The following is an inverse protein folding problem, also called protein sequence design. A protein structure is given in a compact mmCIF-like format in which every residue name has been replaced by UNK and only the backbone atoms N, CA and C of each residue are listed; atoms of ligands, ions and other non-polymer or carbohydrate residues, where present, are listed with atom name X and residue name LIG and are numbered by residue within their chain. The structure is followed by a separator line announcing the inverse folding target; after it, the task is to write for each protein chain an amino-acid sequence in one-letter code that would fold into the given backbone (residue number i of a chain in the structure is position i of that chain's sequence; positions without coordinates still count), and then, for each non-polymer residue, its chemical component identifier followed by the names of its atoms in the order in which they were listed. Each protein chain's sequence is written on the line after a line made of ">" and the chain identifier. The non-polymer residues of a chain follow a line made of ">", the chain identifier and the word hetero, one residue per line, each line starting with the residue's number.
data_IF_275986537139
#
_entry.id   IF_275986537139
#
_cell.length_a   1.000
_cell.length_b   1.000
_cell.length_c   1.000
_cell.angle_alpha   90.00
_cell.angle_beta   90.00
_cell.angle_gamma   90.00
#
_symmetry.space_group_name_H-M   'P 1'
#
loop_
_entity.id
_entity.type
_entity.pdbx_description
1 polymer ?
#
# COMPACT_ATOMS: atom_id res chain seq x y z
N UNK A 1 3.24 -5.68 31.60
CA UNK A 1 2.30 -5.80 30.42
C UNK A 1 2.87 -7.32 29.69
N UNK A 2 1.76 -7.81 29.66
CA UNK A 2 2.16 -9.01 28.75
C UNK A 2 2.13 -8.72 27.20
N UNK A 3 3.13 -8.95 26.18
CA UNK A 3 3.39 -8.94 25.26
C UNK A 3 2.46 -9.00 24.50
N UNK A 4 1.56 -8.39 23.42
CA UNK A 4 0.85 -8.40 22.58
C UNK A 4 1.68 -8.93 21.42
N UNK A 5 0.82 -10.37 20.84
CA UNK A 5 1.26 -10.94 19.29
C UNK A 5 0.59 -10.19 18.13
N UNK A 6 0.88 -9.14 17.69
CA UNK A 6 1.01 -8.33 16.39
C UNK A 6 0.86 -8.75 15.36
N UNK A 7 -0.58 -9.46 14.68
CA UNK A 7 -0.91 -9.83 13.50
C UNK A 7 -1.36 -8.94 12.72
N UNK A 8 -1.96 -7.91 12.62
CA UNK A 8 -2.57 -6.80 12.23
C UNK A 8 -1.47 -5.67 11.10
N UNK A 9 -0.30 -5.82 10.91
CA UNK A 9 0.41 -5.40 9.87
C UNK A 9 -0.27 -4.61 8.65
N UNK A 10 -0.98 -5.50 8.12
CA UNK A 10 -1.80 -5.65 7.12
C UNK A 10 -3.07 -4.14 7.09
N UNK A 11 -2.99 -3.74 8.35
CA UNK A 11 -3.93 -2.42 8.72
C UNK A 11 -2.94 -1.51 8.77
N UNK A 12 -2.55 -1.66 9.94
CA UNK A 12 -1.16 -0.68 10.07
C UNK A 12 -0.09 -1.47 11.16
N UNK A 13 0.93 -0.91 10.56
CA UNK A 13 2.47 -1.11 11.03
C UNK A 13 2.76 -1.03 12.11
N UNK A 14 3.51 -1.44 12.63
CA UNK A 14 4.17 -1.03 14.49
C UNK A 14 4.88 -0.69 14.05
N UNK A 15 5.50 0.94 14.35
CA UNK A 15 6.50 1.65 14.25
C UNK A 15 7.86 0.75 14.00
N UNK A 16 8.41 1.15 12.98
CA UNK A 16 9.78 0.62 13.35
C UNK A 16 10.75 1.40 13.97
N UNK A 17 12.07 0.67 14.73
CA UNK A 17 12.89 1.58 15.30
C UNK A 17 12.91 3.01 14.82
N UNK A 18 13.99 2.88 13.56
CA UNK A 18 14.31 4.07 12.84
C UNK A 18 13.38 5.15 12.48
N UNK A 19 12.36 4.52 12.35
CA UNK A 19 10.82 5.60 11.67
C UNK A 19 10.73 6.29 13.25
N UNK A 20 10.53 5.64 15.04
CA UNK A 20 10.16 6.00 16.04
C UNK A 20 11.29 7.75 16.14
N UNK A 21 12.47 6.82 15.89
CA UNK A 21 13.70 7.80 15.86
C UNK A 21 13.82 9.07 15.49
N UNK A 22 13.60 8.77 14.00
CA UNK A 22 13.28 9.93 12.60
C UNK A 22 12.07 10.84 13.19
N UNK A 23 11.16 10.77 13.92
CA UNK A 23 9.72 11.24 14.42
C UNK A 23 9.96 11.78 15.50
N UNK A 24 10.73 11.12 16.98
CA UNK A 24 11.09 12.04 17.82
C UNK A 24 12.01 13.36 17.45
N UNK A 25 13.41 13.08 16.43
CA UNK A 25 13.97 13.99 16.37
C UNK A 25 13.34 15.10 15.49
N UNK A 26 11.90 14.87 14.24
CA UNK A 26 11.41 15.68 14.24
C UNK A 26 10.61 16.66 14.57
N UNK A 27 9.79 16.38 15.50
CA UNK A 27 9.33 17.07 16.87
C UNK A 27 10.33 17.76 17.67
N UNK A 28 11.93 17.56 17.83
CA UNK A 28 12.36 18.62 18.52
C UNK A 28 13.25 19.64 17.58
N UNK A 29 13.20 18.84 16.56
CA UNK A 29 13.37 20.05 15.38
C UNK A 29 12.40 20.84 15.46
N UNK A 30 11.12 20.49 15.24
CA UNK A 30 9.97 21.49 15.12
C UNK A 30 9.84 22.72 16.23
N UNK A 31 10.05 21.76 17.59
CA UNK A 31 10.18 22.34 18.89
C UNK A 31 11.02 23.64 18.86
N UNK A 32 12.37 23.19 18.22
CA UNK A 32 13.38 24.50 18.31
C UNK A 32 13.62 25.53 17.03
N UNK A 33 12.72 25.58 15.83
CA UNK A 33 12.84 26.14 14.67
C UNK A 33 10.95 26.54 14.17
N UNK A 34 10.17 25.99 14.82
CA UNK A 34 9.09 25.92 14.53
C UNK A 34 8.54 25.91 12.55
N UNK A 35 7.78 26.55 11.99
CA UNK A 35 7.67 26.49 10.60
C UNK A 35 8.26 27.91 10.51
N UNK A 36 9.46 28.44 10.02
CA UNK A 36 10.63 29.32 9.90
C UNK A 36 11.02 28.70 8.72
N UNK A 37 11.59 29.82 7.76
CA UNK A 37 12.44 29.72 6.79
C UNK A 37 13.48 28.74 7.23
N UNK A 38 14.30 28.94 8.46
CA UNK A 38 15.03 28.18 8.20
C UNK A 38 14.33 26.54 8.24
N UNK A 39 12.77 26.11 8.62
CA UNK A 39 12.87 24.43 7.98
C UNK A 39 12.22 24.20 6.93
N UNK A 40 11.89 25.38 6.15
CA UNK A 40 11.77 25.00 4.89
C UNK A 40 12.97 24.99 4.28
N UNK A 41 14.00 25.51 4.70
CA UNK A 41 15.37 25.03 3.93
C UNK A 41 15.70 23.75 4.53
N UNK A 42 15.58 23.42 5.51
CA UNK A 42 16.15 21.78 6.28
C UNK A 42 15.06 20.89 5.52
N UNK A 43 13.85 21.20 5.29
CA UNK A 43 13.41 20.38 4.79
C UNK A 43 13.54 19.80 3.03
N UNK A 44 14.10 21.05 2.24
CA UNK A 44 13.90 21.16 0.66
C UNK A 44 15.61 20.39 0.53
N UNK A 45 16.66 20.97 1.77
CA UNK A 45 17.83 20.77 1.36
C UNK A 45 18.95 19.89 1.99
N UNK A 46 17.87 19.15 3.24
CA UNK A 46 18.64 18.16 4.07
C UNK A 46 19.03 18.74 5.07
N UNK A 47 20.24 17.86 5.94
CA UNK A 47 20.87 18.37 6.98
C UNK A 47 22.25 19.02 6.69
N UNK A 48 22.63 18.82 5.76
CA UNK A 48 23.72 19.72 5.76
C UNK A 48 23.35 21.05 4.89
N UNK A 49 22.35 21.74 5.26
CA UNK A 49 21.82 22.87 5.47
C UNK A 49 21.82 23.52 7.16
N UNK A 50 22.26 22.71 8.03
CA UNK A 50 22.29 22.77 9.48
C UNK A 50 23.53 23.18 9.80
N UNK A 51 24.06 24.11 10.83
CA UNK A 51 25.35 24.35 11.40
C UNK A 51 25.78 23.38 11.50
N UNK A 52 24.84 22.32 12.11
CA UNK A 52 25.62 20.74 12.79
C UNK A 52 24.42 20.03 12.46
N UNK A 53 25.09 18.83 11.19
CA UNK A 53 24.01 18.08 10.84
C UNK A 53 23.93 17.32 11.89
N UNK A 54 24.47 16.74 13.00
CA UNK A 54 24.68 15.52 13.98
C UNK A 54 23.63 16.42 15.26
N UNK A 55 22.96 17.81 15.33
CA UNK A 55 22.22 18.32 15.93
C UNK A 55 21.00 17.42 16.10
N UNK A 56 20.33 16.95 15.61
CA UNK A 56 19.07 16.25 15.29
C UNK A 56 19.29 14.51 15.52
N UNK A 57 20.39 14.01 15.28
CA UNK A 57 21.25 12.93 15.16
C UNK A 57 20.59 11.79 14.17
N UNK A 58 19.10 11.42 14.72
CA UNK A 58 18.39 10.54 13.53
C UNK A 58 17.21 11.27 12.34
N UNK A 59 17.69 12.47 12.43
CA UNK A 59 17.84 13.27 11.13
C UNK A 59 19.05 13.53 9.92
N UNK A 60 20.12 13.25 10.89
CA UNK A 60 21.78 13.51 10.11
C UNK A 60 21.69 12.42 8.59
N UNK A 61 20.83 11.71 7.99
CA UNK A 61 20.57 11.39 7.09
C UNK A 61 19.47 11.98 6.12
N UNK A 62 18.94 12.88 6.37
CA UNK A 62 17.97 13.58 5.61
C UNK A 62 18.66 14.54 4.70
N UNK A 63 17.94 13.90 3.43
CA UNK A 63 18.96 14.92 2.27
C UNK A 63 17.61 15.83 1.44
N UNK A 64 16.74 16.22 2.06
CA UNK A 64 15.32 16.97 1.68
C UNK A 64 14.65 15.62 0.83
N UNK A 65 13.86 16.71 0.51
CA UNK A 65 12.50 15.77 0.03
C UNK A 65 12.77 15.28 -1.31
N UNK A 66 13.74 15.87 -2.25
CA UNK A 66 14.31 14.98 -3.64
C UNK A 66 15.32 13.99 -3.12
N UNK A 67 16.24 13.87 -2.05
CA UNK A 67 16.93 13.15 -1.71
C UNK A 67 16.04 11.51 -1.24
N UNK A 68 14.84 11.48 -0.90
CA UNK A 68 13.80 10.86 0.05
C UNK A 68 13.37 10.55 -1.01
N UNK A 69 13.00 11.20 -2.68
CA UNK A 69 11.97 10.60 -3.87
C UNK A 69 12.99 9.49 -4.33
N UNK A 70 14.49 10.16 -4.28
CA UNK A 70 15.40 8.96 -4.97
C UNK A 70 15.79 8.15 -4.13
N UNK A 71 15.76 8.03 -2.81
CA UNK A 71 15.98 6.71 -2.03
C UNK A 71 14.68 5.64 -1.78
N UNK A 72 13.15 6.22 -2.38
CA UNK A 72 12.18 5.84 -3.20
C UNK A 72 12.22 4.82 -4.33
N UNK A 73 12.87 6.12 -4.97
CA UNK A 73 12.97 4.99 -6.29
C UNK A 73 13.53 3.66 -6.81
N UNK A 74 14.96 4.23 -5.79
CA UNK A 74 15.94 2.81 -6.01
C UNK A 74 15.47 1.54 -5.21
N UNK A 75 14.98 2.11 -3.71
CA UNK A 75 14.44 1.08 -2.94
C UNK A 75 12.82 0.10 -3.16
N UNK A 76 11.96 0.57 -3.74
CA UNK A 76 11.19 -0.33 -4.62
C UNK A 76 11.54 -0.58 -5.84
N UNK A 77 11.77 0.23 -6.40
CA UNK A 77 12.04 0.18 -7.78
C UNK A 77 13.34 -0.17 -8.69
N UNK A 78 14.45 -0.23 -8.15
CA UNK A 78 15.38 -0.76 -8.39
C UNK A 78 16.22 0.76 -9.44
N UNK A 79 15.68 1.95 -9.33
CA UNK A 79 15.62 3.05 -10.91
C UNK A 79 15.87 4.37 -10.14
N UNK A 80 16.48 4.75 -11.10
CA UNK A 80 16.83 6.38 -10.82
C UNK A 80 15.95 6.92 -12.08
N UNK A 81 15.43 6.51 -12.68
CA UNK A 81 14.52 6.73 -13.22
C UNK A 81 12.48 6.72 -12.64
N UNK A 82 11.86 8.11 -13.24
CA UNK A 82 10.44 8.77 -12.70
C UNK A 82 10.24 9.74 -12.23
N UNK A 83 9.30 9.63 -11.73
CA UNK A 83 8.70 10.84 -10.64
C UNK A 83 7.97 10.01 -9.11
N UNK A 84 8.01 10.56 -8.29
CA UNK A 84 7.63 10.62 -7.16
C UNK A 84 6.72 11.94 -6.84
N UNK A 85 5.74 11.01 -6.24
CA UNK A 85 4.62 12.63 -5.96
C UNK A 85 4.21 12.31 -4.49
N UNK A 86 4.41 12.84 -3.45
CA UNK A 86 3.64 12.20 -1.98
C UNK A 86 2.31 12.87 -1.77
N UNK A 87 2.14 12.28 -0.79
CA UNK A 87 0.82 12.89 -0.51
C UNK A 87 0.01 12.03 1.22
N UNK A 88 -0.48 12.88 1.92
CA UNK A 88 -0.70 12.75 3.45
C UNK A 88 -1.78 11.20 3.12
N UNK A 89 -2.80 10.49 2.23
CA UNK A 89 -3.07 9.46 2.49
C UNK A 89 -2.77 8.97 0.96
N UNK A 90 -3.41 7.77 0.91
CA UNK A 90 -3.23 6.52 -0.35
C UNK A 90 -4.66 7.28 -0.86
N UNK A 91 -5.90 7.45 -0.32
CA UNK A 91 -7.12 7.89 -0.79
C UNK A 91 -6.85 9.37 -1.55
N UNK A 92 -5.85 10.19 -1.20
CA UNK A 92 -5.37 11.67 -1.73
C UNK A 92 -5.09 11.05 -3.54
N UNK A 93 -4.17 10.20 -3.36
CA UNK A 93 -3.20 9.44 -4.76
C UNK A 93 -4.58 8.99 -5.57
N UNK A 94 -5.19 7.96 -4.79
CA UNK A 94 -6.95 6.97 -5.32
C UNK A 94 -7.39 8.20 -6.04
N UNK A 95 -8.03 9.63 -5.59
CA UNK A 95 -8.88 10.78 -6.04
C UNK A 95 -7.40 10.95 -7.35
N UNK A 96 -6.54 11.12 -7.51
CA UNK A 96 -5.90 11.79 -8.55
C UNK A 96 -6.20 10.71 -9.50
N UNK A 97 -5.28 9.27 -9.22
CA UNK A 97 -5.73 7.84 -10.00
C UNK A 97 -6.97 8.11 -10.85
N UNK A 98 -7.96 8.38 -10.09
CA UNK A 98 -9.50 7.99 -10.68
C UNK A 98 -9.69 9.21 -11.87
N UNK A 99 -9.52 10.63 -11.63
CA UNK A 99 -9.16 11.74 -12.42
C UNK A 99 -8.67 11.19 -13.55
N UNK A 100 -7.07 10.47 -13.55
CA UNK A 100 -6.55 10.26 -14.78
C UNK A 100 -7.13 9.36 -15.49
N UNK A 101 -7.61 8.08 -14.96
CA UNK A 101 -8.22 7.36 -15.74
C UNK A 101 -9.22 7.53 -17.00
N UNK A 102 -10.40 8.55 -16.09
CA UNK A 102 -11.11 9.22 -16.80
C UNK A 102 -11.14 10.14 -17.76
N UNK A 103 -10.12 10.77 -17.91
CA UNK A 103 -9.31 11.44 -18.53
C UNK A 103 -8.94 11.28 -19.50
N UNK A 104 -8.74 9.72 -19.96
CA UNK A 104 -7.87 8.58 -20.64
C UNK A 104 -8.38 7.52 -21.10
N UNK A 105 -9.13 7.04 -20.64
CA UNK A 105 -9.74 6.18 -20.58
C UNK A 105 -11.80 6.01 -20.97
N UNK A 106 -12.51 5.30 -21.89
CA UNK A 106 -13.78 5.48 -21.15
C UNK A 106 -14.26 4.04 -20.54
N UNK A 107 -13.58 3.24 -20.30
CA UNK A 107 -14.26 2.39 -19.59
C UNK A 107 -12.85 1.10 -19.13
N UNK A 108 -12.83 1.33 -17.61
CA UNK A 108 -12.07 0.80 -16.70
C UNK A 108 -12.57 -0.56 -16.34
N UNK A 109 -11.58 -1.56 -17.06
CA UNK A 109 -11.58 -2.58 -15.94
C UNK A 109 -10.90 -2.68 -14.49
N UNK A 110 -11.70 -2.99 -13.60
CA UNK A 110 -11.35 -3.38 -11.97
C UNK A 110 -12.20 -5.28 -11.85
N UNK A 111 -11.44 -5.38 -10.44
CA UNK A 111 -11.84 -6.69 -10.20
C UNK A 111 -12.39 -6.50 -9.08
N UNK A 112 -13.03 -7.39 -8.10
CA UNK A 112 -13.71 -7.80 -7.00
C UNK A 112 -12.41 -7.98 -5.74
N UNK A 113 -11.12 -7.67 -6.02
CA UNK A 113 -10.29 -7.73 -5.18
C UNK A 113 -9.53 -6.27 -5.15
N UNK A 114 -10.32 -5.55 -6.00
CA UNK A 114 -9.88 -3.77 -5.33
C UNK A 114 -10.43 -3.88 -3.66
N UNK A 115 -10.03 -2.68 -2.95
CA UNK A 115 -10.34 -1.84 -2.24
C UNK A 115 -11.87 -1.46 -2.37
N UNK A 116 -12.89 -1.93 -1.61
CA UNK A 116 -14.01 -1.47 -1.78
C UNK A 116 -14.06 0.20 -1.56
N UNK A 117 -13.82 0.58 -0.72
CA UNK A 117 -13.37 1.83 -0.57
C UNK A 117 -13.17 3.27 -1.21
N UNK A 118 -12.52 2.36 -2.50
CA UNK A 118 -12.12 3.31 -4.06
C UNK A 118 -13.25 2.87 -4.44
N UNK A 119 -14.14 1.86 -4.52
CA UNK A 119 -15.80 2.13 -5.64
C UNK A 119 -15.86 3.11 -5.20
N UNK A 120 -16.38 4.39 -4.55
CA UNK A 120 -17.12 5.22 -4.38
C UNK A 120 -16.61 6.71 -5.12
N UNK A 121 -14.94 6.53 -5.33
CA UNK A 121 -13.74 7.62 -5.78
C UNK A 121 -14.13 7.45 -7.17
N UNK A 122 -14.24 5.77 -7.21
CA UNK A 122 -14.20 5.73 -9.05
C UNK A 122 -15.51 6.15 -9.64
N UNK A 123 -16.36 5.78 -8.80
CA UNK A 123 -17.70 6.12 -9.59
C UNK A 123 -17.85 7.51 -9.50
N UNK A 124 -18.05 8.24 -8.32
CA UNK A 124 -17.75 10.23 -8.51
C UNK A 124 -16.60 10.75 -9.41
N UNK A 125 -16.12 9.71 -9.97
CA UNK A 125 -14.90 10.29 -10.74
C UNK A 125 -15.67 10.40 -12.24
N UNK A 126 -16.27 9.52 -12.72
CA UNK A 126 -16.99 9.07 -13.72
C UNK A 126 -17.11 10.57 -14.67
N UNK A 127 -17.11 11.48 -16.02
CA UNK A 127 -17.60 12.52 -15.86
C UNK A 127 -18.68 12.23 -16.86
N UNK A 128 -19.15 11.34 -17.71
CA UNK A 128 -20.74 10.98 -17.95
C UNK A 128 -20.84 9.79 -18.65
N UNK A 129 -21.85 9.64 -18.82
CA UNK A 129 -22.58 8.85 -19.44
C UNK A 129 -21.62 7.70 -20.51
N UNK A 130 -20.62 8.38 -20.83
CA UNK A 130 -19.72 7.96 -22.34
C UNK A 130 -18.67 7.23 -21.55
N UNK A 131 -18.70 6.84 -19.81
CA UNK A 131 -17.46 6.47 -19.52
C UNK A 131 -18.31 5.54 -18.45
N UNK A 132 -17.51 4.43 -18.05
CA UNK A 132 -18.28 3.13 -17.23
C UNK A 132 -16.69 2.31 -16.26
N UNK A 133 -17.11 1.32 -15.47
CA UNK A 133 -16.59 0.79 -14.45
C UNK A 133 -17.12 -0.85 -15.21
N UNK A 134 -16.00 -1.55 -15.72
CA UNK A 134 -16.10 -2.98 -15.40
C UNK A 134 -15.78 -4.14 -14.60
N UNK A 135 -16.24 -4.36 -13.88
CA UNK A 135 -15.49 -5.86 -12.84
C UNK A 135 -16.13 -6.88 -13.32
N UNK A 136 -14.98 -7.27 -13.05
CA UNK A 136 -14.37 -8.68 -13.01
C UNK A 136 -14.58 -9.66 -11.72
N UNK A 137 -15.06 -10.36 -11.67
CA UNK A 137 -15.07 -11.05 -10.60
C UNK A 137 -14.14 -12.70 -10.34
N UNK A 138 -12.93 -12.21 -9.82
CA UNK A 138 -11.67 -13.44 -9.72
C UNK A 138 -11.39 -14.32 -8.36
N UNK A 139 -12.31 -13.33 -7.16
CA UNK A 139 -11.96 -13.67 -6.11
C UNK A 139 -12.48 -14.81 -5.81
N UNK A 140 -13.31 -15.09 -6.04
CA UNK A 140 -13.98 -16.70 -5.62
C UNK A 140 -13.17 -18.10 -6.54
N UNK A 141 -13.11 -17.50 -7.44
CA UNK A 141 -11.58 -18.40 -8.99
C UNK A 141 -10.64 -18.56 -8.12
N UNK A 142 -9.54 -17.86 -7.46
CA UNK A 142 -8.61 -17.84 -6.94
C UNK A 142 -8.74 -18.62 -5.17
N UNK A 143 -9.14 -18.13 -4.88
CA UNK A 143 -9.70 -18.38 -3.36
C UNK A 143 -10.11 -20.18 -3.31
N UNK A 144 -11.53 -20.28 -4.23
CA UNK A 144 -12.30 -21.24 -3.70
C UNK A 144 -11.74 -22.50 -4.96
N UNK A 145 -11.97 -21.88 -5.89
CA UNK A 145 -11.40 -22.95 -7.86
C UNK A 145 -9.97 -22.92 -7.63
N UNK A 146 -9.08 -22.32 -6.68
CA UNK A 146 -7.89 -22.80 -7.11
C UNK A 146 -7.45 -22.32 -8.63
N UNK A 147 -7.45 -21.65 -9.22
CA UNK A 147 -7.63 -21.60 -10.83
C UNK A 147 -5.68 -21.14 -10.76
N UNK A 148 -4.94 -21.23 -11.80
CA UNK A 148 -3.73 -20.91 -11.73
C UNK A 148 -3.90 -19.47 -12.30
N UNK A 149 -2.41 -19.07 -12.32
CA UNK A 149 -2.54 -17.35 -12.95
C UNK A 149 -2.78 -17.61 -14.20
N UNK A 150 -2.38 -18.21 -14.78
CA UNK A 150 -2.79 -18.10 -16.55
C UNK A 150 -4.02 -18.16 -16.88
N UNK A 151 -5.00 -18.94 -15.63
CA UNK A 151 -6.54 -18.74 -16.31
C UNK A 151 -7.38 -17.14 -15.71
N UNK A 152 -6.74 -16.77 -14.86
CA UNK A 152 -7.06 -15.58 -14.14
C UNK A 152 -6.72 -14.92 -14.83
N UNK A 153 -5.64 -14.31 -15.73
CA UNK A 153 -4.90 -13.46 -16.49
C UNK A 153 -5.53 -13.45 -17.98
N UNK A 154 -6.43 -14.80 -18.90
CA UNK A 154 -6.78 -15.23 -19.77
C UNK A 154 -8.36 -14.43 -19.59
N UNK A 155 -8.87 -14.79 -17.93
CA UNK A 155 -10.00 -14.19 -17.76
C UNK A 155 -10.35 -12.97 -17.73
N UNK A 156 -8.84 -11.92 -17.36
CA UNK A 156 -9.58 -10.47 -17.42
C UNK A 156 -8.90 -10.14 -18.44
N UNK A 157 -7.70 -10.74 -19.63
CA UNK A 157 -7.94 -10.73 -21.00
C UNK A 157 -9.22 -10.48 -21.87
N UNK A 158 -9.96 -11.73 -21.59
CA UNK A 158 -11.26 -11.90 -22.49
C UNK A 158 -12.55 -10.75 -21.61
N UNK A 159 -12.21 -10.48 -20.64
CA UNK A 159 -13.09 -9.49 -20.07
C UNK A 159 -13.03 -7.93 -20.36
N UNK A 160 -11.39 -8.19 -20.70
CA UNK A 160 -11.04 -6.42 -20.90
C UNK A 160 -11.74 -6.69 -22.45
N UNK A 161 -11.53 -7.33 -23.45
CA UNK A 161 -11.48 -7.79 -25.10
C UNK A 161 -13.25 -7.14 -25.29
N UNK A 162 -14.02 -8.38 -24.39
CA UNK A 162 -15.62 -8.85 -24.45
C UNK A 162 -16.25 -7.20 -24.54
N UNK A 163 -15.41 -6.34 -23.41
CA UNK A 163 -15.95 -5.36 -22.62
C UNK A 163 -15.62 -3.86 -23.49
N UNK A 164 -14.60 -3.95 -24.31
CA UNK A 164 -14.01 -2.86 -25.13
C UNK A 164 -13.80 -1.83 -23.44
N UNK A 165 -12.80 -2.66 -22.71
CA UNK A 165 -12.17 -1.46 -21.56
C UNK A 165 -10.81 -1.21 -22.71
N UNK A 166 -10.02 0.06 -22.21
CA UNK A 166 -9.13 0.89 -22.46
C UNK A 166 -8.08 1.21 -21.41
N UNK A 167 -9.05 1.17 -20.16
CA UNK A 167 -8.23 1.51 -18.88
C UNK A 167 -8.16 0.50 -17.90
N UNK A 168 -7.04 0.26 -17.05
CA UNK A 168 -7.34 -0.85 -16.27
C UNK A 168 -6.64 0.03 -14.70
N UNK A 169 -7.46 -0.89 -13.41
CA UNK A 169 -7.13 -0.49 -12.55
C UNK A 169 -7.20 -1.66 -11.25
N UNK A 170 -6.02 -2.27 -10.74
CA UNK A 170 -5.97 -3.51 -9.98
C UNK A 170 -4.83 -3.36 -8.67
N UNK A 171 -5.59 -3.97 -7.49
CA UNK A 171 -4.48 -4.08 -6.52
C UNK A 171 -2.85 -4.97 -7.02
N UNK A 172 -1.96 -4.77 -6.88
CA UNK A 172 -0.97 -5.64 -6.67
C UNK A 172 -0.98 -6.84 -5.12
N UNK A 173 -1.45 -6.37 -4.30
CA UNK A 173 -1.87 -7.24 -3.39
C UNK A 173 -3.37 -7.01 -2.45
N UNK A 174 -3.78 -7.48 -2.82
CA UNK A 174 -5.26 -6.96 -2.20
C UNK A 174 -5.59 -7.27 -0.77
N UNK A 175 -6.79 -6.14 -0.38
CA UNK A 175 -6.68 -6.92 1.34
C UNK A 175 -6.94 -7.79 1.90
N UNK A 176 -7.56 -9.11 1.07
CA UNK A 176 -7.89 -10.32 1.30
C UNK A 176 -6.00 -11.26 1.28
N UNK A 177 -5.12 -10.32 1.09
CA UNK A 177 -3.91 -11.59 0.79
C UNK A 177 -3.64 -11.84 -0.43
N UNK A 178 -4.86 -11.47 -1.61
CA UNK A 178 -4.09 -12.52 -2.72
C UNK A 178 -3.16 -11.18 -3.75
N UNK A 179 -2.18 -11.58 -3.78
CA UNK A 179 -0.80 -11.24 -4.74
C UNK A 179 -1.73 -11.45 -6.41
N UNK A 180 -1.64 -10.21 -7.21
CA UNK A 180 -2.05 -10.75 -8.44
C UNK A 180 -0.94 -10.53 -9.23
N UNK A 181 -0.59 -11.44 -10.44
CA UNK A 181 0.22 -11.41 -11.46
C UNK A 181 0.21 -9.82 -12.20
N UNK A 182 0.08 -8.74 -11.52
CA UNK A 182 -0.27 -7.55 -12.37
C UNK A 182 0.92 -7.07 -13.76
N UNK A 183 2.10 -7.79 -13.50
CA UNK A 183 3.34 -7.33 -14.75
C UNK A 183 2.54 -8.57 -15.68
N UNK A 184 2.10 -9.68 -15.56
CA UNK A 184 1.46 -10.56 -16.70
C UNK A 184 0.62 -9.89 -17.47
N UNK A 185 -0.56 -9.45 -16.14
CA UNK A 185 -1.98 -9.32 -16.87
C UNK A 185 -1.70 -7.79 -17.68
N UNK A 186 -0.61 -6.72 -17.35
CA UNK A 186 -0.55 -5.53 -18.10
C UNK A 186 0.24 -6.37 -19.27
N UNK A 187 1.57 -7.17 -19.33
CA UNK A 187 2.03 -7.36 -20.74
C UNK A 187 0.91 -7.89 -21.60
N UNK A 188 0.03 -9.16 -20.82
CA UNK A 188 -0.74 -10.09 -22.19
C UNK A 188 -1.78 -8.63 -22.56
N UNK A 189 -2.55 -7.77 -21.92
CA UNK A 189 -3.55 -6.82 -21.89
C UNK A 189 -2.62 -5.88 -23.51
N UNK A 190 -1.06 -5.65 -23.29
CA UNK A 190 -0.57 -4.66 -24.35
C UNK A 190 -0.59 -5.17 -25.30
N UNK A 191 -0.45 -6.53 -25.67
CA UNK A 191 0.31 -7.22 -26.25
C UNK A 191 -0.87 -7.63 -27.36
N UNK A 192 -2.29 -7.52 -26.74
CA UNK A 192 -3.42 -8.22 -27.45
C UNK A 192 -4.79 -6.69 -27.32
N UNK A 193 -4.49 -5.86 -26.97
CA UNK A 193 -5.42 -4.86 -27.03
C UNK A 193 -4.59 -3.42 -26.67
N UNK A 194 -5.28 -2.59 -27.09
CA UNK A 194 -5.04 -0.89 -26.38
C UNK A 194 -5.37 -0.80 -25.37
N UNK A 195 -4.31 -0.51 -24.44
CA UNK A 195 -3.75 -0.13 -23.18
C UNK A 195 -3.97 1.42 -22.88
N UNK A 196 -4.62 2.29 -22.89
CA UNK A 196 -4.12 4.10 -22.58
C UNK A 196 -3.86 4.19 -21.36
N UNK A 197 -4.36 3.62 -20.39
CA UNK A 197 -3.64 3.94 -19.03
C UNK A 197 -3.99 2.79 -17.63
N UNK A 198 -3.15 2.77 -16.72
CA UNK A 198 -3.04 1.59 -15.79
C UNK A 198 -2.50 2.12 -14.64
N UNK A 199 -3.48 2.00 -13.60
CA UNK A 199 -3.46 2.36 -12.33
C UNK A 199 -2.87 0.96 -11.37
N UNK A 200 -2.28 1.27 -10.60
CA UNK A 200 -2.16 0.28 -9.73
C UNK A 200 -2.19 0.32 -8.26
N UNK A 201 -2.82 -0.55 -7.56
CA UNK A 201 -2.90 0.12 -5.72
C UNK A 201 -1.78 -0.87 -5.37
N UNK A 202 -0.77 -0.34 -4.81
CA UNK A 202 -0.09 -1.04 -4.12
C UNK A 202 0.12 -1.11 -2.29
N UNK A 203 -1.55 -0.80 -1.79
CA UNK A 203 -1.44 -0.34 -0.21
C UNK A 203 -0.87 -1.12 0.50
N UNK A 204 -0.71 -2.38 -0.17
CA UNK A 204 -0.49 -3.70 0.55
C UNK A 204 0.72 -4.72 -0.07
N UNK A 205 1.50 -3.59 -0.95
CA UNK A 205 2.54 -3.84 -1.63
C UNK A 205 3.48 -3.60 -1.57
N UNK A 206 3.73 -2.43 -0.44
CA UNK A 206 4.71 -1.25 -0.47
C UNK A 206 5.62 -1.79 0.71
N UNK A 207 6.54 -2.22 1.02
CA UNK A 207 7.69 -3.40 1.78
C UNK A 207 7.47 -4.56 1.98
N UNK A 208 5.99 -4.90 1.00
CA UNK A 208 5.46 -6.71 1.13
C UNK A 208 5.87 -7.68 0.59
N UNK A 209 6.11 -7.03 -1.20
CA UNK A 209 5.86 -7.64 -1.89
C UNK A 209 6.98 -7.43 -3.14
N UNK A 210 7.67 -7.64 -3.79
CA UNK A 210 8.43 -6.68 -5.00
C UNK A 210 7.65 -5.86 -5.81
N UNK A 211 8.27 -4.83 -6.20
CA UNK A 211 6.95 -3.83 -7.22
C UNK A 211 8.01 -3.33 -8.09
N UNK A 212 9.13 -3.57 -8.08
CA UNK A 212 10.03 -3.34 -9.12
C UNK A 212 9.56 -3.33 -10.45
N UNK A 213 8.89 -4.42 -10.82
CA UNK A 213 8.23 -4.32 -12.25
C UNK A 213 7.67 -3.13 -12.71
N UNK A 214 6.51 -2.68 -11.74
CA UNK A 214 5.98 -1.32 -12.14
C UNK A 214 7.01 -0.57 -12.33
N UNK A 215 8.18 0.13 -12.89
CA UNK A 215 9.12 0.49 -13.79
C UNK A 215 8.34 0.16 -15.21
N UNK A 216 8.46 1.34 -15.87
CA UNK A 216 7.99 0.70 -17.43
C UNK A 216 6.78 -0.03 -17.68
N UNK A 217 6.23 -0.49 -16.74
CA UNK A 217 4.94 -1.48 -16.76
C UNK A 217 3.51 -1.06 -16.71
N UNK A 218 3.62 0.17 -15.86
CA UNK A 218 2.23 0.75 -15.01
C UNK A 218 2.57 2.00 -14.89
N UNK A 219 1.46 2.54 -15.66
CA UNK A 219 1.62 4.01 -15.88
C UNK A 219 1.64 4.86 -14.84
N UNK A 220 0.57 4.31 -13.09
CA UNK A 220 0.60 5.31 -11.96
C UNK A 220 0.93 3.97 -11.01
N UNK A 221 1.26 3.87 -10.06
CA UNK A 221 1.73 3.15 -9.36
C UNK A 221 1.44 3.87 -7.64
N UNK A 222 1.01 3.55 -6.79
CA UNK A 222 0.89 4.24 -5.49
C UNK A 222 0.20 3.36 -4.69
N UNK A 223 0.89 4.25 -3.25
CA UNK A 223 0.63 2.78 -2.05
C UNK A 223 0.99 3.77 -0.47
N UNK A 224 0.83 3.17 0.55
CA UNK A 224 1.02 3.44 1.55
C UNK A 224 2.02 3.40 2.49
N UNK A 225 2.73 4.48 3.27
CA UNK A 225 3.96 3.61 4.29
C UNK A 225 3.95 3.15 5.45
N UNK A 226 2.69 3.35 6.27
CA UNK A 226 2.04 2.71 7.15
C UNK A 226 1.79 1.89 7.79
N UNK A 227 1.66 0.62 6.53
CA UNK A 227 1.21 -0.99 7.19
C UNK A 227 2.82 -1.27 6.69
N UNK A 228 3.26 -2.07 5.88
CA UNK A 228 4.13 -3.12 5.58
C UNK A 228 5.58 -2.08 5.57
N UNK A 229 5.80 -0.89 5.55
CA UNK A 229 6.97 -0.49 5.52
C UNK A 229 7.06 0.56 6.91
N UNK A 230 5.83 0.20 7.87
CA UNK A 230 5.86 0.39 9.42
C UNK A 230 6.44 1.74 9.99
N UNK A 231 6.64 2.98 8.76
CA UNK A 231 6.10 4.60 9.42
C UNK A 231 5.22 4.73 10.30
N UNK A 232 4.22 4.48 11.30
CA UNK A 232 3.33 4.30 11.60
C UNK A 232 2.30 5.50 11.37
N UNK A 233 3.31 6.62 10.91
CA UNK A 233 2.04 8.06 10.58
C UNK A 233 1.90 7.59 9.15
N UNK A 234 0.68 8.24 8.84
CA UNK A 234 -0.49 7.78 7.81
C UNK A 234 0.60 8.74 6.10
N UNK A 235 1.73 8.02 5.39
CA UNK A 235 1.51 9.10 4.44
C UNK A 235 1.34 8.15 3.03
N UNK A 236 1.69 8.60 1.96
CA UNK A 236 1.45 7.46 0.76
C UNK A 236 2.21 8.13 -0.58
N UNK A 237 2.44 7.54 -1.23
CA UNK A 237 3.99 7.64 -2.55
C UNK A 237 2.91 7.51 -3.81
N UNK A 238 3.13 7.58 -4.84
CA UNK A 238 2.70 7.77 -5.72
C UNK A 238 4.17 7.74 -7.18
N UNK A 239 4.15 6.98 -7.89
CA UNK A 239 5.24 6.87 -8.72
C UNK A 239 5.11 6.39 -10.59
N UNK A 240 5.74 7.08 -11.18
CA UNK A 240 5.15 6.94 -12.73
C UNK A 240 6.86 7.20 -13.16
N UNK A 241 6.98 6.48 -14.65
CA UNK A 241 8.18 6.33 -15.28
C UNK A 241 7.59 6.23 -16.78
N UNK A 242 6.80 5.59 -17.11
CA UNK A 242 6.43 5.51 -18.32
C UNK A 242 6.80 6.76 -18.89
N UNK A 243 7.52 7.02 -19.92
CA UNK A 243 7.59 8.33 -20.79
C UNK A 243 6.27 9.00 -21.45
N UNK A 244 5.77 8.33 -22.19
CA UNK A 244 4.22 8.68 -22.53
C UNK A 244 3.03 8.79 -21.92
N UNK A 245 3.35 8.58 -20.50
CA UNK A 245 2.24 9.16 -19.48
C UNK A 245 2.69 9.75 -18.54
N UNK A 246 3.87 10.20 -18.78
CA UNK A 246 5.17 10.92 -17.17
C UNK A 246 4.02 12.77 -17.58
N UNK A 247 4.55 13.13 -18.63
CA UNK A 247 3.60 14.61 -18.90
C UNK A 247 2.61 14.80 -18.70
N UNK A 248 1.74 13.74 -18.85
CA UNK A 248 0.06 13.61 -18.76
C UNK A 248 -0.38 13.43 -16.97
N UNK A 249 0.94 12.96 -16.61
CA UNK A 249 0.41 12.83 -15.05
C UNK A 249 0.79 14.13 -14.07
N UNK A 250 1.93 14.73 -14.92
CA UNK A 250 2.80 15.82 -13.94
C UNK A 250 1.36 16.65 -14.10
N UNK A 251 1.33 16.94 -16.10
CA UNK A 251 0.38 17.94 -15.85
C UNK A 251 -1.15 18.03 -14.95
N UNK A 252 -1.42 16.87 -14.77
CA UNK A 252 -2.81 16.18 -14.06
C UNK A 252 -2.38 16.98 -12.77
N UNK A 253 -1.71 16.25 -12.07
CA UNK A 253 -0.86 16.87 -10.97
C UNK A 253 -0.97 18.65 -10.65
N UNK A 254 -0.60 18.81 -11.65
CA UNK A 254 -0.67 20.65 -11.57
C UNK A 254 -1.87 21.26 -11.83
N UNK A 255 -2.37 20.39 -12.36
CA UNK A 255 -3.83 20.94 -12.45
C UNK A 255 -4.75 20.66 -11.14
N UNK A 256 -4.13 19.23 -10.32
CA UNK A 256 -5.31 19.39 -9.08
C UNK A 256 -4.42 20.69 -8.14
N UNK A 257 -3.44 20.55 -8.02
CA UNK A 257 -3.05 21.80 -7.30
C UNK A 257 -3.12 23.43 -7.91
N UNK A 258 -3.39 23.28 -8.97
CA UNK A 258 -3.73 24.92 -9.18
C UNK A 258 -5.40 25.26 -9.50
N UNK A 259 -5.44 26.40 -8.24
CA UNK A 259 -6.68 26.55 -8.07
C UNK A 259 -7.21 25.89 -7.36
N UNK A 260 -7.05 24.49 -6.69
CA UNK A 260 -7.93 24.10 -5.44
C UNK A 260 -7.53 24.47 -4.29
N UNK A 261 -7.80 24.92 -3.37
CA UNK A 261 -7.05 25.40 -1.98
C UNK A 261 -7.30 23.96 -0.96
N UNK A 262 -7.90 23.00 -1.08
CA UNK A 262 -7.90 21.46 -0.20
C UNK A 262 -7.38 20.64 -1.39
N UNK A 263 -6.24 20.72 -1.94
CA UNK A 263 -5.52 19.84 -2.55
C UNK A 263 -4.33 19.40 -1.35
N UNK A 264 -4.06 18.20 -0.99
CA UNK A 264 -3.61 17.72 -0.23
C UNK A 264 -1.88 18.55 -0.26
N UNK A 265 -1.65 18.87 0.87
CA UNK A 265 -0.51 20.08 1.11
C UNK A 265 1.02 19.24 0.26
N UNK A 266 1.44 17.57 0.81
CA UNK A 266 1.97 16.75 0.72
C UNK A 266 1.95 16.65 -1.15
N UNK A 267 1.26 17.00 -1.68
CA UNK A 267 1.41 16.94 -2.94
C UNK A 267 1.99 17.86 -3.58
N UNK A 268 1.30 19.17 -2.97
CA UNK A 268 1.85 20.66 -3.42
C UNK A 268 3.82 20.70 -2.91
N UNK A 269 3.81 20.32 -2.19
CA UNK A 269 5.27 20.59 -1.83
C UNK A 269 6.19 19.45 -2.34
N UNK A 270 5.62 18.32 -2.81
CA UNK A 270 6.34 17.02 -3.92
C UNK A 270 6.48 17.89 -4.90
N UNK A 271 5.28 18.97 -5.90
CA UNK A 271 6.05 19.47 -7.18
C UNK A 271 6.71 20.34 -6.99
N UNK A 272 7.05 21.55 -5.95
CA UNK A 272 7.91 22.38 -6.14
C UNK A 272 8.55 22.25 -5.01
N UNK A 273 9.91 21.88 -5.07
CA UNK A 273 10.77 21.87 -3.84
C UNK A 273 11.38 23.56 -3.50
N UNK A 274 11.06 24.36 -3.89
CA UNK A 274 11.25 25.92 -3.39
C UNK A 274 9.87 27.00 -3.11
N UNK A 275 8.69 26.16 -2.98
CA UNK A 275 7.73 26.49 -2.03
C UNK A 275 7.43 26.53 -1.35
N UNK A 276 7.68 28.11 -0.38
CA UNK A 276 7.08 28.26 0.90
C UNK A 276 5.79 27.15 1.53
N UNK A 277 6.07 26.88 2.52
CA UNK A 277 4.72 26.10 3.14
C UNK A 277 3.83 27.32 3.45
N UNK A 278 2.94 27.59 3.12
CA UNK A 278 2.02 28.58 3.36
C UNK A 278 0.38 28.12 3.99
N UNK A 279 0.50 26.93 4.21
CA UNK A 279 -0.37 26.57 5.26
C UNK A 279 0.37 25.42 6.56
N UNK A 280 -0.84 25.09 7.49
CA UNK A 280 -0.14 23.89 8.25
C UNK A 280 -0.22 22.91 8.05
N UNK A 281 1.05 22.49 7.84
CA UNK A 281 0.88 20.53 7.26
C UNK A 281 1.41 20.13 8.42
N UNK A 282 1.05 18.74 8.79
CA UNK A 282 1.90 17.86 9.75
C UNK A 282 3.04 16.94 8.47
N UNK A 283 4.18 17.53 8.95
CA UNK A 283 5.44 16.78 8.08
C UNK A 283 6.26 15.67 8.74
N UNK A 284 5.97 15.33 9.99
CA UNK A 284 6.19 13.85 10.65
C UNK A 284 6.39 12.92 9.85
N UNK A 285 5.32 12.59 9.25
CA UNK A 285 4.92 11.54 8.42
C UNK A 285 6.54 11.11 7.68
N UNK A 286 6.27 12.44 6.26
CA UNK A 286 7.81 12.32 6.12
C UNK A 286 9.00 12.15 6.62
N UNK A 287 9.52 12.30 7.67
CA UNK A 287 10.50 12.23 8.47
C UNK A 287 10.46 10.29 8.86
N UNK A 288 9.01 9.81 9.39
CA UNK A 288 8.70 8.87 10.07
C UNK A 288 8.94 8.04 8.45
N UNK A 289 8.53 7.97 7.35
CA UNK A 289 8.74 6.79 6.45
C UNK A 289 10.06 7.02 5.73
N UNK A 290 10.96 8.06 6.43
CA UNK A 290 12.30 8.53 5.97
C UNK A 290 13.20 7.47 6.51
N UNK A 291 13.02 7.73 7.87
CA UNK A 291 13.41 6.45 8.45
C UNK A 291 12.76 5.10 8.50
N UNK A 292 11.51 5.02 8.64
CA UNK A 292 11.55 3.18 8.19
C UNK A 292 12.14 3.28 7.21
N UNK A 293 12.24 3.64 5.95
CA UNK A 293 13.37 3.14 4.79
C UNK A 293 14.69 2.58 5.30
N UNK A 294 15.27 3.01 6.21
CA UNK A 294 16.31 2.33 6.76
C UNK A 294 16.04 1.13 7.18
N UNK A 295 14.95 0.95 8.27
CA UNK A 295 14.62 -0.46 8.54
C UNK A 295 14.32 -1.67 7.25
N UNK A 296 13.67 -1.13 6.13
CA UNK A 296 13.30 -1.75 4.88
C UNK A 296 14.08 -2.55 4.51
N UNK A 297 14.08 -4.19 4.27
CA UNK A 297 14.58 -5.15 3.10
C UNK A 297 14.50 -4.41 2.22
N UNK A 298 15.67 -4.49 1.04
CA UNK A 298 15.38 -4.46 -0.16
C UNK A 298 14.41 -5.30 -0.69
N UNK A 299 13.63 -4.70 -2.02
CA UNK A 299 12.65 -5.61 -2.88
C UNK A 299 12.33 -6.47 -3.22
N UNK A 300 14.28 -6.64 -3.79
CA UNK A 300 13.88 -7.65 -4.89
C UNK A 300 14.43 -9.07 -3.57
N UNK A 301 14.48 -8.98 -2.15
CA UNK A 301 14.45 -9.56 -1.16
C UNK A 301 13.55 -10.22 -0.46
N UNK A 302 12.48 -9.30 -0.69
CA UNK A 302 11.19 -9.45 -0.07
C UNK A 302 9.92 -10.50 -0.25
N UNK A 303 10.19 -11.18 -1.54
CA UNK A 303 10.11 -12.21 -2.38
C UNK A 303 9.72 -13.30 -2.20
N UNK A 304 9.90 -13.79 -0.55
CA UNK A 304 9.23 -15.05 0.11
C UNK A 304 8.69 -15.01 0.99
N UNK A 305 6.97 -15.68 0.85
CA UNK A 305 6.39 -15.80 1.89
C UNK A 305 7.11 -16.37 2.96
N UNK A 306 7.22 -16.43 3.66
CA UNK A 306 7.74 -16.81 4.85
C UNK A 306 6.64 -18.29 5.09
N UNK A 307 7.32 -19.57 4.67
CA UNK A 307 6.36 -20.97 4.73
C UNK A 307 6.71 -21.46 6.09
N UNK A 308 7.38 -21.24 6.41
CA UNK A 308 7.89 -21.85 7.64
C UNK A 308 6.43 -20.94 9.02
N UNK A 309 6.94 -20.35 9.19
CA UNK A 309 5.91 -19.12 9.82
C UNK A 309 4.02 -19.46 9.73
N UNK A 310 4.56 -19.36 8.38
CA UNK A 310 2.71 -19.27 7.46
C UNK A 310 2.13 -20.93 8.15
N UNK A 311 3.25 -21.89 7.95
CA UNK A 311 2.77 -23.36 8.54
C UNK A 311 2.01 -23.56 10.03
N UNK A 312 3.30 -22.65 10.82
CA UNK A 312 2.83 -22.81 11.87
C UNK A 312 1.42 -22.16 12.64
N UNK A 313 1.39 -21.02 11.69
CA UNK A 313 0.01 -20.27 11.87
C UNK A 313 -1.22 -21.21 11.43
N UNK A 314 -0.76 -21.64 10.21
CA UNK A 314 -1.68 -22.50 9.56
C UNK A 314 -2.51 -23.93 10.41
N UNK A 315 -1.15 -24.35 11.24
CA UNK A 315 -1.43 -25.44 12.05
C UNK A 315 -2.19 -25.51 13.49
N UNK A 316 -2.05 -24.20 13.81
CA UNK A 316 -2.27 -23.55 14.98
C UNK A 316 -4.10 -23.28 14.65
N UNK A 317 -4.51 -22.59 13.53
CA UNK A 317 -5.61 -22.02 13.38
C UNK A 317 -6.26 -23.72 13.12
N UNK A 318 -5.62 -24.82 12.28
CA UNK A 318 -6.93 -25.73 12.14
C UNK A 318 -6.83 -26.92 13.38
N UNK A 319 -6.10 -26.65 14.26
CA UNK A 319 -5.49 -27.25 15.77
C UNK A 319 -7.04 -26.87 16.47
N UNK A 320 -7.12 -25.56 16.28
CA UNK A 320 -8.58 -24.58 16.50
C UNK A 320 -9.66 -25.02 16.31
N UNK A 321 -9.67 -25.20 15.12
CA UNK A 321 -10.95 -25.90 14.06
C UNK A 321 -11.51 -24.62 12.99
N UNK A 322 -10.78 -23.73 13.05
CA UNK A 322 -10.58 -23.06 11.76
C UNK A 322 -9.93 -23.70 10.47
N UNK A 323 -11.00 -22.77 9.59
CA UNK A 323 -10.24 -23.32 7.85
C UNK A 323 -9.32 -21.77 7.62
N UNK A 324 -8.18 -22.57 6.88
CA UNK A 324 -7.89 -21.73 6.43
C UNK A 324 -7.84 -21.49 4.71
N UNK A 325 -8.61 -20.08 4.70
CA UNK A 325 -8.68 -19.80 3.02
C UNK A 325 -7.16 -19.32 2.35
N UNK A 326 -6.43 -20.44 1.72
CA UNK A 326 -4.86 -19.93 1.08
C UNK A 326 -5.25 -20.27 -0.47
N UNK A 327 -5.19 -19.14 -1.22
CA UNK A 327 -5.09 -19.66 -2.64
C UNK A 327 -3.82 -20.52 -3.36
N UNK A 328 -3.76 -20.58 -4.14
CA UNK A 328 -2.47 -21.26 -4.85
C UNK A 328 -1.30 -20.53 -4.64
N UNK A 329 -0.01 -21.15 -4.55
CA UNK A 329 1.39 -20.38 -4.40
C UNK A 329 1.62 -19.26 -5.15
N UNK A 330 1.28 -19.16 -6.17
CA UNK A 330 1.76 -17.84 -7.16
C UNK A 330 0.85 -16.57 -6.86
N UNK A 331 -0.59 -16.87 -6.04
CA UNK A 331 -1.40 -15.72 -5.38
C UNK A 331 -1.00 -14.95 -4.20
N UNK A 332 -0.35 -16.46 -2.91
CA UNK A 332 -0.23 -15.78 -1.97
C UNK A 332 1.10 -14.90 -1.56
N UNK A 333 0.55 -14.23 0.04
CA UNK A 333 1.65 -12.92 0.15
C UNK A 333 1.68 -13.44 2.12
N UNK A 334 2.17 -12.48 2.44
CA UNK A 334 2.33 -12.51 3.89
C UNK A 334 1.00 -11.99 5.01
N UNK A 335 -0.14 -12.36 4.03
CA UNK A 335 -1.74 -11.81 4.75
C UNK A 335 -2.00 -13.29 4.47
N UNK A 336 -2.97 -13.95 5.62
CA UNK A 336 -3.39 -15.12 5.53
C UNK A 336 -5.14 -14.72 5.87
N UNK A 337 -5.90 -15.61 5.52
CA UNK A 337 -7.64 -15.47 6.27
C UNK A 337 -7.66 -16.33 6.79
N UNK A 338 -8.33 -16.61 7.62
CA UNK A 338 -8.75 -17.72 8.71
C UNK A 338 -10.36 -17.47 9.01
N UNK A 339 -11.17 -18.79 8.29
CA UNK A 339 -12.78 -18.65 8.23
C UNK A 339 -13.25 -19.43 9.49
N UNK A 340 -13.40 -18.99 10.49
CA UNK A 340 -14.61 -19.44 11.68
C UNK A 340 -15.57 -20.20 11.21
N UNK A 341 -16.01 -21.67 11.38
CA UNK A 341 -17.05 -22.39 10.90
C UNK A 341 -18.32 -21.99 11.28
N UNK A 342 -18.01 -21.79 12.26
CA UNK A 342 -19.72 -21.41 12.89
C UNK A 342 -20.09 -19.90 13.15
N UNK A 343 -19.43 -19.10 12.51
CA UNK A 343 -19.72 -17.68 13.27
C UNK A 343 -20.02 -17.02 11.19
N UNK A 344 -20.87 -17.64 10.58
CA UNK A 344 -21.26 -16.52 9.52
C UNK A 344 -21.98 -15.63 9.78
N UNK A 345 -22.32 -15.25 10.97
CA UNK A 345 -23.23 -14.03 11.08
C UNK A 345 -22.85 -13.53 11.78
N UNK A 346 -20.92 -13.61 11.82
CA UNK A 346 -20.52 -12.44 12.98
C UNK A 346 -20.68 -11.25 12.02
N UNK A 347 -20.58 -10.37 13.26
CA UNK A 347 -20.37 -8.47 12.38
C UNK A 347 -18.99 -8.56 12.53
N UNK A 348 -18.22 -7.83 12.08
CA UNK A 348 -17.02 -7.32 11.90
C UNK A 348 -16.59 -6.64 13.20
N UNK A 349 -15.26 -6.89 13.70
CA UNK A 349 -15.08 -6.33 15.01
C UNK A 349 -15.80 -7.26 16.14
N UNK A 350 -15.98 -8.23 15.95
CA UNK A 350 -16.48 -9.06 16.99
C UNK A 350 -15.25 -9.82 17.26
N UNK A 351 -14.42 -11.10 15.71
CA UNK A 351 -13.53 -11.45 16.04
C UNK A 351 -12.81 -10.93 17.16
N UNK A 352 -12.21 -9.83 16.03
CA UNK A 352 -10.87 -8.72 16.40
C UNK A 352 -10.97 -8.45 18.05
N UNK A 353 -12.21 -8.31 18.58
CA UNK A 353 -12.42 -7.91 20.19
C UNK A 353 -12.37 -9.24 20.91
N UNK A 354 -12.54 -10.57 20.67
CA UNK A 354 -12.43 -11.63 21.08
C UNK A 354 -10.98 -12.10 21.07
N UNK A 355 -10.23 -12.25 20.15
CA UNK A 355 -8.58 -12.03 19.77
C UNK A 355 -8.43 -11.27 21.00
N UNK A 356 -8.57 -9.73 20.94
CA UNK A 356 -7.71 -8.83 21.74
C UNK A 356 -7.77 -8.99 23.21
N UNK A 357 -8.99 -9.86 23.68
CA UNK A 357 -8.63 -10.33 25.29
C UNK A 357 -7.51 -11.46 25.83
N UNK A 358 -7.65 -12.15 24.69
CA UNK A 358 -6.24 -13.18 24.84
C UNK A 358 -4.83 -12.84 24.49
N UNK A 359 -4.68 -10.85 24.35
CA UNK A 359 -3.09 -10.88 23.55
C UNK A 359 -2.93 -10.76 22.37
N UNK A 360 -3.92 -11.00 21.61
CA UNK A 360 -3.41 -11.26 19.78
C UNK A 360 -4.31 -10.08 18.79
N UNK A 361 -3.61 -9.42 18.48
CA UNK A 361 -4.12 -8.56 17.48
C UNK A 361 -4.01 -8.77 15.99
N UNK A 362 -5.40 -8.30 15.47
CA UNK A 362 -5.72 -9.46 14.07
C UNK A 362 -6.95 -8.59 13.60
N UNK A 363 -7.29 -8.26 12.50
CA UNK A 363 -8.67 -7.73 11.61
C UNK A 363 -9.27 -8.75 11.32
N UNK A 364 -10.97 -8.15 11.77
CA UNK A 364 -11.72 -9.52 11.21
C UNK A 364 -12.78 -8.61 10.14
N UNK A 365 -13.74 -9.71 8.91
CA UNK A 365 -14.19 -9.22 8.27
C UNK A 365 -15.66 -9.97 8.13
N UNK A 366 -16.90 -9.38 7.75
CA UNK A 366 -18.39 -10.01 8.38
C UNK A 366 -17.96 -11.42 7.46
N UNK A 367 -18.97 -12.62 8.85
CA UNK A 367 -19.04 -13.92 7.63
C UNK A 367 -17.67 -14.56 8.50
N UNK A 368 -17.03 -13.91 9.74
CA UNK A 368 -16.23 -15.12 10.65
C UNK A 368 -14.95 -15.38 9.93
N UNK A 369 -14.30 -14.34 9.27
CA UNK A 369 -13.52 -14.20 8.89
C UNK A 369 -12.26 -13.34 9.61
N UNK A 370 -11.36 -13.71 9.61
CA UNK A 370 -10.02 -13.35 10.56
C UNK A 370 -8.99 -12.96 9.55
N UNK A 371 -8.48 -11.56 9.70
CA UNK A 371 -7.32 -11.78 8.43
C UNK A 371 -5.96 -11.42 9.66
N UNK A 372 -4.68 -11.99 8.95
CA UNK A 372 -3.45 -12.57 9.68
C UNK A 372 -2.63 -12.22 8.93
N UNK A 373 -1.74 -10.92 9.60
CA UNK A 373 -0.71 -10.62 8.99
C UNK A 373 0.54 -11.36 9.29
N UNK A 374 1.12 -12.43 8.81
CA UNK A 374 1.90 -13.05 9.15
C UNK A 374 3.30 -12.32 9.55
N UNK A 375 4.14 -12.34 10.83
CA UNK A 375 5.24 -12.01 11.35
C UNK A 375 6.47 -12.51 10.33
N UNK A 376 7.42 -11.65 10.63
CA UNK A 376 8.66 -12.25 10.67
C UNK A 376 9.04 -13.93 10.66
N UNK A 377 8.77 -13.85 12.37
CA UNK A 377 9.13 -14.98 12.64
C UNK A 377 8.05 -15.14 14.31
N UNK A 378 7.79 -16.21 14.42
CA UNK A 378 6.69 -16.89 15.25
C UNK A 378 7.40 -17.84 16.36
N UNK A 379 7.19 -17.70 17.37
CA UNK A 379 8.26 -18.69 18.46
C UNK A 379 7.07 -19.53 18.97
N UNK A 380 7.50 -20.35 20.14
CA UNK A 380 6.39 -21.63 20.16
C UNK A 380 5.65 -20.76 21.29
N UNK A 381 5.59 -20.23 22.06
CA UNK A 381 4.81 -18.88 23.20
C UNK A 381 3.94 -18.72 22.23
N UNK A 382 4.27 -17.75 21.55
CA UNK A 382 3.27 -17.33 20.41
C UNK A 382 2.45 -17.82 19.69
N UNK A 383 2.85 -19.29 19.12
CA UNK A 383 2.28 -19.71 18.74
C UNK A 383 0.86 -20.78 19.52
N UNK A 384 1.13 -21.05 20.88
CA UNK A 384 0.67 -21.48 21.67
C UNK A 384 -0.72 -20.10 22.00
N UNK A 385 -0.25 -19.19 21.79
CA UNK A 385 -0.78 -18.17 22.05
C UNK A 385 -2.23 -17.45 21.33
N UNK A 386 -1.20 -17.90 20.24
CA UNK A 386 -2.55 -17.51 18.61
C UNK A 386 -3.36 -18.77 18.83
N UNK A 387 -2.99 -20.21 19.26
CA UNK A 387 -3.77 -21.21 18.85
C UNK A 387 -4.63 -21.49 20.40
N UNK A 388 -4.34 -20.63 21.62
CA UNK A 388 -5.36 -20.92 22.87
C UNK A 388 -6.11 -19.60 22.46
N UNK A 389 -6.01 -18.23 21.53
CA UNK A 389 -7.40 -17.61 21.36
C UNK A 389 -7.97 -17.80 20.41
N UNK A 390 -7.52 -18.48 19.42
CA UNK A 390 -8.70 -19.13 18.45
C UNK A 390 -9.06 -19.94 18.84
N UNK A 391 -8.84 -21.07 19.86
CA UNK A 391 -10.13 -22.01 20.57
C UNK A 391 -11.14 -21.22 21.51
N UNK A 392 -10.31 -19.90 21.86
CA UNK A 392 -11.56 -19.15 23.06
C UNK A 392 -12.14 -18.45 22.53
N UNK A 393 -12.65 -18.38 20.97
CA UNK A 393 -13.84 -17.69 20.32
C UNK A 393 -14.44 -18.73 19.98
N UNK A 394 -14.69 -19.89 20.25
CA UNK A 394 -15.50 -20.79 19.36
C UNK A 394 -17.02 -20.93 20.55
#
# INVERSE_FOLDING_TARGET
>A
MSQVLYLDTARLGQISTSAKRALNAALEFNKAYGASAYFDTFLHGGSSTLKDPYEFGDLSSWQGTEGFKHDIKRHFFGSDQGEIVFASRTASLMSLAAKMLFARCRNVLVTDLNWNSFTPILTTSIPNANCRITEVRIKDLILNQKAPAEEVIRLVLTKYLEHGCDGLFLPAVSNHGIQLPVEAILKTIRANAKLRFSVVDAAQAINHVDIGWACGTADFIFGGTHKWLRSYEPMAFGYFCIPNSRSFISDSIDREIKGNPMADSLIRISQSPNSQIEETVNLCPLFAASGALHDAEPAMTVSSVNHQVRTVVEDAAVCAGWKCLVPSPEFQSQILLLKHPRMQKAKSGYLRKALSRFGVAATDYPGGICRISLPKTIDMMQAELLKNALVSVN
#
